data_IF_948659554754
#
_entry.id   IF_948659554754
#
_cell.length_a   1.000
_cell.length_b   1.000
_cell.length_c   1.000
_cell.angle_alpha   90.00
_cell.angle_beta   90.00
_cell.angle_gamma   90.00
#
_symmetry.space_group_name_H-M   'P 1'
#
loop_
_entity.id
_entity.type
_entity.pdbx_description
1 polymer ?
#
# COMPACT_ATOMS: atom_id res chain seq x y z
N UNK A 1 -14.61 16.34 13.39
CA UNK A 1 -14.21 16.49 12.04
C UNK A 1 -13.34 17.59 12.19
N UNK A 2 -12.57 18.19 12.64
CA UNK A 2 -11.51 19.18 12.31
C UNK A 2 -11.22 19.45 10.86
N UNK A 3 -11.37 20.71 10.37
CA UNK A 3 -11.26 21.15 8.78
C UNK A 3 -9.39 21.11 8.43
N UNK A 4 -8.70 21.18 9.60
CA UNK A 4 -7.12 20.69 9.69
C UNK A 4 -7.56 19.20 9.20
N UNK A 5 -7.94 17.89 9.69
CA UNK A 5 -8.20 16.53 9.51
C UNK A 5 -8.79 16.02 7.95
N UNK A 6 -9.64 17.26 7.27
CA UNK A 6 -10.14 16.98 6.10
C UNK A 6 -9.39 17.53 5.13
N UNK A 7 -8.17 18.34 5.68
CA UNK A 7 -7.50 19.04 4.23
C UNK A 7 -6.02 17.74 4.67
N UNK A 8 -6.09 17.32 5.60
CA UNK A 8 -4.62 16.20 5.46
C UNK A 8 -5.01 15.06 4.90
N UNK A 9 -6.38 14.41 5.38
CA UNK A 9 -6.92 13.41 4.37
C UNK A 9 -7.14 13.62 2.87
N UNK A 10 -7.36 14.84 2.31
CA UNK A 10 -7.85 15.65 1.21
C UNK A 10 -6.06 15.39 0.53
N UNK A 11 -5.27 16.20 1.11
CA UNK A 11 -3.66 16.37 0.63
C UNK A 11 -3.45 14.68 0.12
N UNK A 12 -3.27 13.80 1.40
CA UNK A 12 -2.79 12.45 1.04
C UNK A 12 -3.63 11.44 0.05
N UNK A 13 -4.84 11.53 -0.22
CA UNK A 13 -5.94 11.12 -1.19
C UNK A 13 -5.32 11.87 -2.85
N UNK A 14 -5.30 13.22 -3.22
CA UNK A 14 -5.34 13.97 -4.19
C UNK A 14 -3.77 14.76 -4.28
N UNK A 15 -2.79 14.05 -3.72
CA UNK A 15 -1.82 15.22 -3.37
C UNK A 15 -1.18 15.80 -5.08
N UNK A 16 -1.33 15.18 -6.02
CA UNK A 16 -0.94 15.75 -7.11
C UNK A 16 -1.93 16.65 -7.95
N UNK A 17 -3.16 16.38 -7.26
CA UNK A 17 -4.05 17.18 -8.33
C UNK A 17 -3.97 18.63 -7.60
N UNK A 18 -4.05 18.67 -5.75
CA UNK A 18 -4.00 19.49 -4.85
C UNK A 18 -2.00 20.21 -5.38
N UNK A 19 -0.96 19.79 -5.78
CA UNK A 19 -0.16 20.75 -6.12
C UNK A 19 -0.53 21.68 -7.31
N UNK A 20 -0.69 20.73 -8.43
CA UNK A 20 -1.15 21.62 -9.51
C UNK A 20 -2.11 22.82 -9.10
N UNK A 21 -3.19 22.63 -8.50
CA UNK A 21 -4.53 23.51 -7.87
C UNK A 21 -3.36 24.69 -7.59
N UNK A 22 -2.85 24.59 -6.10
CA UNK A 22 -2.01 25.69 -5.72
C UNK A 22 -1.04 26.39 -6.73
N UNK A 23 -0.12 25.49 -7.83
CA UNK A 23 0.72 26.40 -8.92
C UNK A 23 -0.16 26.83 -9.47
N UNK A 24 -0.94 26.55 -10.06
CA UNK A 24 -2.00 27.26 -10.76
C UNK A 24 -2.45 28.49 -10.45
N UNK A 25 -2.93 28.57 -8.99
CA UNK A 25 -3.86 29.29 -8.63
C UNK A 25 -2.62 30.52 -8.25
N UNK A 26 -1.17 29.99 -8.08
CA UNK A 26 -0.10 31.26 -7.68
C UNK A 26 -0.09 31.70 -8.88
N UNK A 27 -0.20 31.17 -10.10
CA UNK A 27 0.46 31.35 -11.62
C UNK A 27 -0.51 32.07 -12.12
N UNK A 28 -1.77 32.25 -11.50
CA UNK A 28 -2.85 32.82 -12.37
C UNK A 28 -2.87 34.06 -11.22
N UNK A 29 -3.01 34.45 -10.17
CA UNK A 29 -2.45 35.36 -9.13
C UNK A 29 -1.42 36.36 -9.74
N UNK A 30 -0.20 35.36 -9.88
CA UNK A 30 1.20 37.01 -10.51
C UNK A 30 0.64 36.84 -12.11
N UNK A 31 0.07 36.63 -12.89
CA UNK A 31 -0.36 37.25 -14.17
C UNK A 31 -1.03 38.31 -13.69
N UNK A 32 -2.69 38.47 -12.38
CA UNK A 32 -3.36 39.62 -12.17
C UNK A 32 -2.46 40.47 -11.60
N UNK A 33 -1.58 40.66 -10.71
CA UNK A 33 -1.32 41.82 -9.93
C UNK A 33 -1.02 42.89 -10.32
N UNK A 34 -0.31 42.79 -11.68
CA UNK A 34 -0.51 43.82 -12.50
C UNK A 34 -1.36 44.68 -13.14
N UNK A 35 -2.65 43.89 -13.42
CA UNK A 35 -4.33 44.66 -13.87
C UNK A 35 -4.85 44.95 -12.29
N UNK A 36 -4.67 44.54 -11.56
CA UNK A 36 -5.53 45.13 -10.06
C UNK A 36 -4.45 46.45 -9.02
N UNK A 37 -3.72 46.92 -9.84
CA UNK A 37 -2.95 47.68 -9.19
C UNK A 37 -2.45 47.52 -7.50
N UNK A 38 -2.33 46.31 -6.90
CA UNK A 38 -2.02 46.18 -5.89
C UNK A 38 -0.65 46.94 -5.07
N UNK A 39 -0.71 47.59 -3.93
CA UNK A 39 0.30 48.34 -3.67
C UNK A 39 1.42 47.05 -3.20
N UNK A 40 2.46 46.96 -3.70
CA UNK A 40 3.45 46.59 -3.44
C UNK A 40 3.72 45.04 -4.49
N UNK A 41 2.93 44.60 -5.07
CA UNK A 41 3.33 43.80 -5.89
C UNK A 41 3.12 44.13 -7.50
N UNK A 42 3.23 45.68 -7.81
CA UNK A 42 3.39 46.06 -9.20
C UNK A 42 4.39 45.76 -9.46
N UNK A 43 4.90 45.19 -10.60
CA UNK A 43 6.14 44.94 -11.41
C UNK A 43 6.83 43.67 -11.03
N UNK A 44 5.99 42.66 -10.57
CA UNK A 44 6.59 41.00 -10.11
C UNK A 44 7.27 40.46 -11.55
N UNK A 45 5.94 40.80 -12.63
CA UNK A 45 6.58 40.43 -13.56
C UNK A 45 6.33 41.12 -14.90
N UNK A 46 7.43 41.87 -14.76
CA UNK A 46 7.40 43.34 -16.02
C UNK A 46 7.18 43.10 -17.44
N UNK A 47 7.38 41.91 -17.70
CA UNK A 47 7.44 41.81 -19.38
C UNK A 47 6.05 40.82 -19.85
N UNK A 48 5.11 41.44 -20.60
CA UNK A 48 3.68 40.92 -21.06
C UNK A 48 4.12 39.76 -21.26
N UNK A 49 5.21 39.16 -22.27
CA UNK A 49 4.67 38.19 -22.69
C UNK A 49 5.04 36.95 -21.62
N UNK A 50 5.85 37.10 -20.22
CA UNK A 50 5.93 36.29 -19.41
C UNK A 50 4.23 36.10 -18.92
N UNK A 51 3.89 37.39 -18.49
CA UNK A 51 2.36 37.58 -17.97
C UNK A 51 1.25 36.50 -18.25
N UNK A 52 1.43 36.22 -20.18
CA UNK A 52 0.31 35.59 -20.58
C UNK A 52 0.84 34.18 -20.65
N UNK A 53 2.33 33.34 -20.92
CA UNK A 53 2.56 32.34 -20.45
C UNK A 53 1.98 32.11 -19.05
N UNK A 54 2.30 33.04 -18.06
CA UNK A 54 1.64 32.42 -16.35
C UNK A 54 0.28 32.14 -16.71
N UNK A 55 -0.23 33.28 -17.15
CA UNK A 55 -1.87 32.87 -17.16
C UNK A 55 -2.23 31.90 -18.06
N UNK A 56 -1.75 31.05 -18.76
CA UNK A 56 -2.08 30.18 -19.70
C UNK A 56 -1.44 28.87 -19.13
N UNK A 57 -0.47 28.81 -18.65
CA UNK A 57 0.10 27.73 -17.83
C UNK A 57 -0.94 27.60 -16.11
N UNK A 58 -1.00 28.82 -16.32
CA UNK A 58 -1.85 28.56 -14.77
C UNK A 58 -3.39 28.33 -15.02
N UNK A 59 -4.36 28.40 -16.21
CA UNK A 59 -5.17 28.00 -16.10
C UNK A 59 -5.14 26.73 -16.74
N UNK A 60 -4.01 26.10 -17.40
CA UNK A 60 -3.80 24.31 -17.55
C UNK A 60 -3.51 23.62 -16.49
N UNK A 61 -3.09 24.15 -15.34
CA UNK A 61 -2.56 23.74 -14.20
C UNK A 61 -3.73 23.15 -13.30
N UNK A 62 -4.59 24.48 -13.42
CA UNK A 62 -6.30 24.65 -12.55
C UNK A 62 -6.86 23.53 -13.13
N UNK A 63 -7.23 23.22 -14.74
CA UNK A 63 -7.91 22.31 -15.54
C UNK A 63 -7.52 21.25 -15.02
N UNK A 64 -5.85 20.88 -15.26
CA UNK A 64 -5.45 19.48 -14.81
C UNK A 64 -5.39 18.85 -13.48
N UNK A 65 -5.72 20.23 -12.13
CA UNK A 65 -5.84 19.67 -11.26
C UNK A 65 -7.38 19.19 -11.12
N UNK A 66 -8.27 19.51 -11.47
CA UNK A 66 -9.89 19.71 -11.58
C UNK A 66 -9.89 17.79 -12.28
N UNK A 67 -9.36 17.79 -13.32
CA UNK A 67 -8.81 16.16 -14.21
C UNK A 67 -8.81 15.49 -12.90
N UNK A 68 -7.33 15.68 -12.69
CA UNK A 68 -6.88 14.41 -11.50
C UNK A 68 -7.63 14.66 -10.31
N UNK A 69 -8.46 15.48 -9.97
CA UNK A 69 -9.68 14.89 -8.68
C UNK A 69 -10.83 13.90 -9.22
N UNK A 70 -11.04 14.36 -10.51
CA UNK A 70 -12.37 13.94 -10.75
C UNK A 70 -11.97 12.47 -11.27
N UNK A 71 -10.84 12.17 -12.16
CA UNK A 71 -10.07 10.63 -12.07
C UNK A 71 -9.74 10.25 -10.89
N UNK A 72 -10.38 8.45 -10.66
CA UNK A 72 -10.41 8.15 -9.05
C UNK A 72 -8.98 7.59 -9.63
N UNK A 73 -7.85 7.64 -8.71
CA UNK A 73 -6.32 6.86 -8.26
C UNK A 73 -6.62 5.52 -8.65
N UNK A 74 -6.05 5.09 -9.76
CA UNK A 74 -6.28 3.51 -10.22
C UNK A 74 -5.82 2.75 -9.15
N UNK A 75 -5.07 3.42 -8.61
CA UNK A 75 -4.64 2.43 -7.15
C UNK A 75 -5.40 1.82 -6.48
N UNK A 76 -6.99 1.35 -6.80
CA UNK A 76 -7.69 0.58 -6.14
C UNK A 76 -7.80 -0.61 -7.21
N UNK A 77 -7.10 -0.72 -7.94
CA UNK A 77 -7.36 -1.81 -8.93
C UNK A 77 -5.41 -2.38 -9.20
N UNK A 78 -4.83 -1.95 -7.78
CA UNK A 78 -3.73 -2.12 -7.41
C UNK A 78 -3.56 -4.01 -6.52
N UNK A 79 -4.51 -4.42 -6.54
CA UNK A 79 -4.77 -5.88 -5.83
C UNK A 79 -5.17 -6.70 -7.17
N UNK A 80 -4.55 -7.34 -8.34
CA UNK A 80 -4.77 -8.76 -8.75
C UNK A 80 -6.07 -9.59 -8.72
N UNK A 81 -6.99 -9.19 -9.47
CA UNK A 81 -8.26 -10.08 -9.60
C UNK A 81 -8.04 -11.22 -8.53
N UNK A 82 -6.97 -12.22 -8.99
CA UNK A 82 -6.85 -13.32 -8.19
C UNK A 82 -6.78 -13.41 -7.14
N UNK A 83 -6.30 -12.30 -6.62
CA UNK A 83 -5.75 -12.39 -5.10
C UNK A 83 -7.22 -11.05 -4.07
N UNK A 84 -8.36 -11.47 -5.12
CA UNK A 84 -9.98 -10.44 -4.87
C UNK A 84 -10.56 -11.84 -4.38
N UNK A 85 -10.49 -13.35 -4.12
CA UNK A 85 -10.73 -14.07 -4.08
C UNK A 85 -11.24 -14.37 -2.47
N UNK A 86 -12.14 -14.81 -1.94
CA UNK A 86 -11.96 -14.81 -0.48
C UNK A 86 -10.91 -15.89 0.00
N UNK A 87 -10.47 -15.80 1.16
CA UNK A 87 -8.90 -16.71 1.94
C UNK A 87 -9.60 -18.41 1.69
N UNK A 88 -10.66 -18.99 2.05
CA UNK A 88 -10.55 -19.75 1.75
C UNK A 88 -10.71 -20.69 0.39
N UNK A 89 -11.47 -19.74 -0.32
CA UNK A 89 -11.62 -20.27 -2.14
C UNK A 89 -9.84 -20.52 -2.33
N UNK A 90 -9.25 -19.24 -1.94
CA UNK A 90 -8.19 -18.98 -2.57
C UNK A 90 -6.78 -20.36 -2.05
N UNK A 91 -7.54 -21.10 -0.26
CA UNK A 91 -6.83 -22.09 0.07
C UNK A 91 -6.88 -23.31 -1.49
N UNK A 92 -8.28 -23.48 -1.82
CA UNK A 92 -8.42 -24.39 -2.49
C UNK A 92 -8.14 -24.46 -3.98
N UNK A 93 -8.06 -23.21 -4.87
CA UNK A 93 -7.51 -22.78 -6.17
C UNK A 93 -5.98 -22.43 -6.38
N UNK A 94 -5.51 -22.11 -5.39
CA UNK A 94 -4.49 -21.55 -5.45
C UNK A 94 -2.92 -22.07 -5.00
N UNK A 95 -3.43 -23.07 -3.58
CA UNK A 95 -2.60 -23.77 -2.96
C UNK A 95 -2.11 -25.32 -3.65
N UNK A 96 -0.60 -25.06 -3.85
CA UNK A 96 -0.44 -26.89 -4.27
C UNK A 96 -0.71 -27.35 -3.16
N UNK A 97 -0.54 -28.79 -3.34
CA UNK A 97 -0.87 -29.91 -2.02
C UNK A 97 0.38 -29.76 -1.38
N UNK A 98 1.30 -29.69 -1.59
CA UNK A 98 2.26 -29.15 -0.01
C UNK A 98 2.30 -28.31 0.52
N UNK A 99 1.78 -27.31 0.07
CA UNK A 99 1.31 -25.62 1.03
C UNK A 99 0.01 -26.49 1.59
N UNK A 100 -0.88 -27.01 1.24
CA UNK A 100 -2.14 -27.68 1.54
C UNK A 100 -1.26 -28.66 3.50
N UNK A 101 -0.55 -29.15 2.82
CA UNK A 101 -0.01 -29.65 4.30
C UNK A 101 0.61 -28.86 5.15
N UNK A 102 1.30 -27.67 4.43
CA UNK A 102 2.29 -27.35 5.58
C UNK A 102 0.92 -26.01 6.43
N UNK A 103 0.10 -25.75 5.57
CA UNK A 103 -0.94 -24.96 6.01
C UNK A 103 -1.78 -25.84 6.95
N UNK A 104 -2.15 -26.74 7.02
CA UNK A 104 -2.87 -27.87 7.94
C UNK A 104 -2.08 -28.16 8.99
N UNK A 105 -0.67 -28.42 8.74
CA UNK A 105 -0.45 -29.02 9.72
C UNK A 105 -0.13 -26.98 11.29
N UNK A 106 -0.26 -26.38 10.30
CA UNK A 106 0.15 -25.09 11.41
C UNK A 106 -1.38 -24.85 11.84
N UNK A 107 -2.49 -24.96 11.16
CA UNK A 107 -4.16 -25.01 11.52
C UNK A 107 -4.10 -26.47 12.87
N UNK A 108 -3.63 -27.04 12.75
CA UNK A 108 -3.49 -28.11 13.86
C UNK A 108 -2.73 -28.06 15.24
N UNK A 109 -1.43 -27.54 14.99
CA UNK A 109 -0.70 -26.81 16.24
C UNK A 109 -1.13 -25.89 16.97
N UNK A 110 -1.90 -24.89 16.14
CA UNK A 110 -2.51 -24.07 16.68
C UNK A 110 -3.53 -23.95 16.73
N UNK A 111 -4.53 -24.96 17.04
CA UNK A 111 -5.70 -25.03 17.14
C UNK A 111 -6.00 -23.99 18.89
N UNK A 112 -5.48 -24.35 19.82
CA UNK A 112 -5.72 -24.09 21.05
C UNK A 112 -4.72 -22.94 21.79
N UNK A 113 -3.51 -22.45 20.82
CA UNK A 113 -2.45 -21.77 20.94
C UNK A 113 -2.11 -20.93 19.83
N UNK A 114 -1.92 -19.23 20.37
CA UNK A 114 -1.57 -18.19 19.32
C UNK A 114 -0.29 -18.06 19.01
N UNK A 115 1.06 -19.09 20.50
CA UNK A 115 2.14 -18.77 20.25
C UNK A 115 3.46 -19.53 19.03
N UNK A 116 2.32 -19.39 18.04
CA UNK A 116 3.21 -19.57 16.46
C UNK A 116 3.97 -20.73 16.64
N UNK A 117 4.47 -20.71 15.77
CA UNK A 117 5.60 -22.15 14.85
C UNK A 117 6.84 -21.76 14.71
N UNK A 118 8.23 -21.40 15.44
CA UNK A 118 9.20 -21.69 15.21
C UNK A 118 9.72 -22.29 13.62
N UNK A 119 10.35 -21.35 12.87
CA UNK A 119 10.59 -22.49 11.53
C UNK A 119 11.79 -23.61 11.76
N UNK A 120 12.50 -23.64 12.44
CA UNK A 120 13.32 -24.73 13.00
C UNK A 120 12.18 -26.39 13.10
N UNK A 121 10.71 -26.11 13.44
CA UNK A 121 9.97 -27.52 13.60
C UNK A 121 9.47 -27.68 11.90
N UNK A 122 9.57 -26.78 11.24
CA UNK A 122 9.16 -26.94 9.85
C UNK A 122 10.15 -27.66 9.22
N UNK A 123 11.83 -27.47 9.54
CA UNK A 123 12.31 -27.76 8.90
C UNK A 123 12.76 -29.64 9.13
N UNK A 124 12.83 -29.47 10.92
CA UNK A 124 12.49 -30.99 11.24
C UNK A 124 11.58 -31.79 10.63
N UNK A 125 10.05 -31.64 10.69
CA UNK A 125 9.16 -32.15 10.37
C UNK A 125 8.85 -32.78 8.44
N UNK A 126 9.73 -31.24 8.01
CA UNK A 126 9.59 -32.04 6.16
C UNK A 126 11.23 -31.79 5.91
N UNK A 127 12.12 -32.87 7.10
CA UNK A 127 13.51 -32.85 6.91
C UNK A 127 13.52 -33.68 5.17
N UNK A 128 12.71 -33.92 4.41
CA UNK A 128 13.05 -34.90 3.18
C UNK A 128 12.75 -33.91 1.99
N UNK A 129 12.45 -32.02 2.46
CA UNK A 129 12.66 -31.27 1.46
C UNK A 129 13.85 -30.29 2.09
N UNK A 130 14.32 -29.26 0.55
CA UNK A 130 15.42 -28.91 1.13
C UNK A 130 14.93 -27.66 2.28
N UNK A 131 16.02 -26.47 2.84
CA UNK A 131 15.36 -25.92 3.75
C UNK A 131 14.93 -24.59 3.22
N UNK A 132 15.59 -25.03 2.53
CA UNK A 132 15.09 -23.39 0.93
C UNK A 132 13.78 -23.92 0.79
N UNK A 133 13.49 -24.80 0.51
CA UNK A 133 11.67 -24.85 -0.39
C UNK A 133 10.70 -24.78 0.78
N UNK A 134 11.13 -25.20 1.97
CA UNK A 134 10.62 -25.21 2.56
C UNK A 134 10.29 -23.62 3.46
N UNK A 135 11.44 -22.80 3.22
CA UNK A 135 11.43 -21.52 3.40
C UNK A 135 10.38 -20.80 2.84
N UNK A 136 10.55 -21.20 1.47
CA UNK A 136 9.75 -20.21 0.28
C UNK A 136 8.01 -20.51 0.19
N UNK A 137 8.23 -21.76 0.60
CA UNK A 137 6.72 -22.13 0.69
C UNK A 137 5.64 -21.45 2.04
N UNK A 138 6.53 -21.33 3.38
CA UNK A 138 6.28 -20.37 4.19
C UNK A 138 6.13 -19.24 3.53
N UNK A 139 6.81 -18.77 3.21
CA UNK A 139 6.69 -16.95 2.21
C UNK A 139 5.86 -17.11 1.25
N UNK A 140 5.53 -17.99 0.76
CA UNK A 140 4.31 -17.89 -0.27
C UNK A 140 3.01 -17.67 0.53
N UNK A 141 2.90 -18.66 1.79
CA UNK A 141 1.41 -18.46 2.14
C UNK A 141 1.31 -17.16 2.65
N UNK A 142 2.27 -16.62 3.61
CA UNK A 142 2.80 -15.23 4.18
C UNK A 142 1.96 -14.49 2.92
N UNK A 143 2.45 -14.14 2.17
CA UNK A 143 2.46 -13.21 0.59
C UNK A 143 0.87 -13.99 0.49
N UNK A 144 0.34 -14.46 0.30
CA UNK A 144 -0.82 -14.93 0.16
C UNK A 144 -2.12 -14.55 1.06
N UNK A 145 -1.55 -14.15 2.17
CA UNK A 145 -2.71 -14.03 3.64
C UNK A 145 -2.97 -15.09 4.72
N UNK A 146 -2.14 -16.16 4.59
CA UNK A 146 -2.49 -17.11 5.24
C UNK A 146 -1.89 -16.98 6.54
N UNK A 147 -0.96 -16.72 6.29
CA UNK A 147 0.26 -16.45 7.54
C UNK A 147 0.46 -14.95 8.05
N UNK A 148 1.18 -15.00 9.52
CA UNK A 148 2.23 -13.99 10.01
C UNK A 148 3.15 -14.38 10.25
N UNK A 149 4.56 -13.33 9.99
CA UNK A 149 5.15 -13.97 10.55
C UNK A 149 6.26 -12.98 11.45
N UNK A 150 6.82 -13.14 12.45
CA UNK A 150 7.57 -12.48 13.34
C UNK A 150 8.86 -13.01 13.24
N UNK A 151 10.19 -11.78 13.10
CA UNK A 151 11.21 -12.49 13.48
C UNK A 151 11.55 -12.46 14.67
N UNK A 152 12.26 -13.24 15.18
CA UNK A 152 12.73 -13.22 16.89
C UNK A 152 13.87 -13.43 17.03
N UNK A 153 14.87 -12.96 15.82
CA UNK A 153 16.28 -13.10 15.86
C UNK A 153 17.21 -13.59 14.87
N UNK A 154 18.53 -13.91 15.05
CA UNK A 154 19.87 -14.55 14.22
C UNK A 154 19.93 -15.64 14.56
N UNK A 155 19.67 -16.79 13.39
CA UNK A 155 20.71 -17.78 13.51
C UNK A 155 22.60 -17.15 14.03
N UNK A 156 22.96 -18.39 14.50
CA UNK A 156 24.45 -17.82 14.51
C UNK A 156 25.04 -17.75 12.94
N UNK A 157 24.54 -18.01 11.66
CA UNK A 157 24.69 -18.42 10.47
C UNK A 157 24.20 -17.10 9.30
N UNK A 158 24.04 -15.87 10.89
CA UNK A 158 23.29 -14.86 9.73
C UNK A 158 21.80 -15.15 9.20
N UNK A 159 21.19 -16.09 9.31
CA UNK A 159 19.55 -16.11 8.48
C UNK A 159 18.76 -15.89 9.66
N UNK A 160 17.39 -14.97 9.00
CA UNK A 160 16.79 -14.60 10.20
C UNK A 160 15.79 -15.51 10.27
N UNK A 161 15.32 -15.69 11.76
CA UNK A 161 14.77 -16.68 12.51
C UNK A 161 12.88 -16.24 12.35
N UNK A 162 11.98 -17.18 11.76
CA UNK A 162 10.49 -16.36 12.21
C UNK A 162 9.82 -17.31 12.82
N UNK A 163 9.06 -16.58 13.71
CA UNK A 163 7.86 -17.84 14.17
C UNK A 163 6.87 -17.13 13.07
N UNK A 164 6.38 -18.65 12.69
CA UNK A 164 4.38 -18.20 11.49
C UNK A 164 3.50 -18.57 12.44
N UNK A 165 2.40 -17.55 12.51
CA UNK A 165 0.82 -17.61 13.19
C UNK A 165 0.39 -17.43 12.28
N UNK A 166 -1.04 -18.14 12.12
CA UNK A 166 -2.04 -17.93 11.42
C UNK A 166 -2.45 -16.24 11.39
N UNK A 167 -2.85 -15.79 10.55
CA UNK A 167 -3.12 -14.58 9.97
C UNK A 167 -4.73 -14.63 11.25
N UNK A 168 -5.25 -13.42 11.45
CA UNK A 168 -6.04 -12.89 12.06
C UNK A 168 -7.59 -12.97 11.03
N UNK A 169 -7.33 -12.84 9.86
CA UNK A 169 -8.33 -12.70 8.83
C UNK A 169 -8.49 -14.48 8.30
N UNK A 170 -7.47 -15.08 8.54
CA UNK A 170 -7.37 -16.32 8.00
C UNK A 170 -8.23 -17.36 8.88
N UNK A 171 -7.65 -17.26 10.21
CA UNK A 171 -8.90 -17.32 11.33
C UNK A 171 -9.74 -17.16 11.96
N UNK A 172 -10.25 -15.85 11.42
CA UNK A 172 -11.98 -15.67 11.27
C UNK A 172 -12.68 -16.36 10.47
N UNK A 173 -11.96 -16.62 9.00
CA UNK A 173 -12.52 -17.48 8.27
C UNK A 173 -12.36 -18.81 8.28
N UNK A 174 -11.92 -19.82 8.80
CA UNK A 174 -11.81 -20.98 9.75
C UNK A 174 -12.85 -20.82 10.81
N UNK A 175 -13.34 -19.88 11.16
CA UNK A 175 -14.56 -20.22 12.18
C UNK A 175 -13.97 -20.20 13.76
N UNK A 176 -12.38 -19.57 14.01
CA UNK A 176 -11.27 -19.27 14.92
C UNK A 176 -11.46 -18.50 15.49
N UNK A 177 -11.69 -18.05 16.84
CA UNK A 177 -11.52 -16.67 17.58
C UNK A 177 -9.68 -16.47 17.98
#
# INVERSE_FOLDING_TARGET
MNILESIQTFIERHTLSFLFFILGTLLTFLALTNSLDLPGLKGIVPYAAYRSVSLVLGIISVLLSILLYYLPPQGAKSIPDALRIPLLERRDKLLSRAQKQILGFIEEKTINNNHGIQQDIFEQKYNNRSKTETYYRLEQLWLLGFLEKEEIGKTLNDLPRYIYRLSSEYRKAIGRR
#
